data_IF_232749241284
#
_entry.id   IF_232749241284
#
_cell.length_a   1.000
_cell.length_b   1.000
_cell.length_c   1.000
_cell.angle_alpha   90.00
_cell.angle_beta   90.00
_cell.angle_gamma   90.00
#
_symmetry.space_group_name_H-M   'P 1'
#
loop_
_entity.id
_entity.type
_entity.pdbx_description
1 polymer ?
#
# COMPACT_ATOMS: atom_id res chain seq x y z
N UNK A 1 -18.51 16.42 -16.02
CA UNK A 1 -16.61 15.95 -15.95
C UNK A 1 -15.76 16.51 -17.05
N UNK A 2 -14.73 16.92 -16.32
CA UNK A 2 -13.98 17.70 -16.90
C UNK A 2 -12.71 16.72 -17.55
N UNK A 3 -13.42 15.56 -18.28
CA UNK A 3 -12.23 14.97 -19.02
C UNK A 3 -11.13 14.42 -18.54
N UNK A 4 -10.43 14.59 -17.33
CA UNK A 4 -9.51 14.27 -16.71
C UNK A 4 -9.33 13.00 -15.87
N UNK A 5 -8.57 11.97 -16.53
CA UNK A 5 -8.42 10.81 -16.06
C UNK A 5 -7.26 10.87 -13.92
N UNK A 6 -8.07 10.05 -13.00
CA UNK A 6 -7.59 10.05 -12.21
C UNK A 6 -6.65 8.39 -12.21
N UNK A 7 -5.34 8.91 -11.59
CA UNK A 7 -4.67 7.64 -11.39
C UNK A 7 -4.78 7.70 -9.54
N UNK A 8 -4.86 5.84 -9.46
CA UNK A 8 -4.82 5.10 -8.23
C UNK A 8 -3.47 5.82 -7.38
N UNK A 9 -3.70 6.05 -6.06
CA UNK A 9 -2.61 6.42 -5.25
C UNK A 9 -1.01 5.54 -5.68
N UNK A 10 -0.50 5.34 -5.26
CA UNK A 10 0.97 4.92 -5.58
C UNK A 10 2.15 4.65 -4.53
N UNK A 11 2.91 4.15 -3.35
CA UNK A 11 3.46 4.17 -2.38
C UNK A 11 4.32 5.15 -2.90
N UNK A 12 5.07 4.50 -4.12
CA UNK A 12 6.28 5.78 -4.59
C UNK A 12 6.22 6.57 -5.35
N UNK A 13 4.66 6.62 -6.13
CA UNK A 13 4.77 8.05 -6.64
C UNK A 13 3.78 8.95 -5.81
N UNK A 14 3.18 8.51 -5.13
CA UNK A 14 1.96 9.35 -4.60
C UNK A 14 2.98 10.86 -3.30
N UNK A 15 2.25 11.31 -3.16
CA UNK A 15 2.41 12.54 -2.22
C UNK A 15 1.44 12.84 -1.06
N UNK A 16 1.35 13.51 -0.24
CA UNK A 16 0.40 13.58 0.87
C UNK A 16 -1.14 13.93 0.65
N UNK A 17 -1.34 15.15 -0.58
CA UNK A 17 -2.15 15.55 -1.42
C UNK A 17 -2.19 14.94 -2.96
N UNK A 18 -3.38 15.00 -3.25
CA UNK A 18 -4.17 14.76 -5.22
C UNK A 18 -2.51 15.75 -5.68
N UNK A 19 -2.28 15.47 -7.06
CA UNK A 19 -1.15 16.09 -7.46
C UNK A 19 -1.17 16.01 -8.99
N UNK A 20 -0.85 16.74 -9.83
CA UNK A 20 -0.98 16.93 -11.75
C UNK A 20 0.16 15.54 -11.88
N UNK A 21 -0.02 14.71 -12.77
CA UNK A 21 0.60 13.68 -13.44
C UNK A 21 0.71 14.12 -14.54
N UNK A 22 1.44 14.45 -15.54
CA UNK A 22 1.06 13.90 -17.21
C UNK A 22 -0.72 14.12 -18.08
N UNK A 23 -1.06 14.68 -17.45
CA UNK A 23 -2.19 15.31 -17.85
C UNK A 23 -3.36 14.65 -16.81
N UNK A 24 -3.02 13.40 -15.90
CA UNK A 24 -4.13 12.94 -15.20
C UNK A 24 -3.98 13.51 -13.77
N UNK A 25 -5.32 13.56 -12.82
CA UNK A 25 -4.70 13.53 -11.12
C UNK A 25 -4.28 12.41 -10.27
N UNK A 26 -3.06 12.24 -9.96
CA UNK A 26 -2.55 11.00 -8.97
C UNK A 26 -3.20 11.68 -7.54
N UNK A 27 -3.84 10.35 -6.76
CA UNK A 27 -4.34 10.14 -5.55
C UNK A 27 -3.39 10.12 -4.34
N UNK A 28 -3.66 11.58 -3.71
CA UNK A 28 -2.56 11.65 -2.65
C UNK A 28 -3.10 10.27 -1.35
N UNK A 29 -1.83 9.75 -0.57
CA UNK A 29 -1.62 9.03 0.63
C UNK A 29 -2.97 9.14 1.15
N UNK A 30 -2.99 10.30 2.08
CA UNK A 30 -3.93 10.84 2.67
C UNK A 30 -5.57 10.45 3.24
N UNK A 31 -6.05 10.10 1.40
CA UNK A 31 -6.88 9.83 1.36
C UNK A 31 -7.43 8.89 1.46
N UNK A 32 -6.64 7.65 1.65
CA UNK A 32 -6.79 6.47 1.67
C UNK A 32 -7.58 6.38 3.17
N UNK A 33 -8.79 5.60 3.27
CA UNK A 33 -9.81 4.99 4.75
C UNK A 33 -8.38 4.43 5.23
N UNK A 34 -8.06 4.20 6.67
CA UNK A 34 -7.42 4.14 7.54
C UNK A 34 -5.79 4.55 7.86
N UNK A 35 -5.71 5.18 6.65
CA UNK A 35 -3.94 6.04 6.52
C UNK A 35 -4.68 7.07 6.94
N UNK A 36 -4.83 8.33 6.37
CA UNK A 36 -5.15 9.80 7.04
C UNK A 36 -3.75 10.21 7.25
N UNK A 37 -3.23 11.54 7.79
CA UNK A 37 -1.98 12.39 7.80
C UNK A 37 -0.96 11.71 7.76
N UNK A 38 -0.94 10.83 9.37
CA UNK A 38 0.16 10.84 10.37
C UNK A 38 0.59 9.55 9.06
N UNK A 39 0.12 8.83 9.39
CA UNK A 39 0.45 7.25 8.69
C UNK A 39 1.16 7.41 7.27
N UNK A 40 0.14 8.53 5.99
CA UNK A 40 0.83 9.49 4.85
C UNK A 40 2.14 10.12 5.33
N UNK A 41 2.42 10.78 6.49
CA UNK A 41 3.88 11.47 6.29
C UNK A 41 4.74 10.30 6.76
N UNK A 42 4.40 9.38 7.66
CA UNK A 42 5.36 8.20 7.92
C UNK A 42 6.13 7.48 6.67
N UNK A 43 5.01 7.05 5.98
CA UNK A 43 5.31 6.52 4.27
C UNK A 43 6.33 7.45 3.46
N UNK A 44 5.53 8.52 3.66
CA UNK A 44 7.02 9.70 2.85
C UNK A 44 8.21 10.19 3.02
N UNK A 45 8.15 10.54 4.95
CA UNK A 45 9.64 10.40 5.18
C UNK A 45 10.21 9.57 5.05
N UNK A 46 9.99 7.85 5.68
CA UNK A 46 10.68 6.99 5.53
C UNK A 46 10.97 6.35 3.84
N UNK A 47 10.57 6.72 3.01
CA UNK A 47 10.32 6.61 1.38
C UNK A 47 11.76 7.80 1.41
N UNK A 48 11.74 8.91 1.28
CA UNK A 48 12.31 9.98 1.19
C UNK A 48 13.94 9.76 2.13
N UNK A 49 14.06 8.78 2.77
CA UNK A 49 15.13 9.04 4.05
C UNK A 49 16.37 7.37 3.34
N UNK A 50 15.12 6.53 2.99
CA UNK A 50 15.55 4.78 2.60
C UNK A 50 15.53 4.73 0.91
N UNK A 51 14.58 5.30 0.44
CA UNK A 51 14.28 5.31 -1.18
C UNK A 51 13.29 4.90 -1.27
N UNK A 52 12.67 4.11 -2.57
CA UNK A 52 11.20 3.67 -2.88
C UNK A 52 11.52 2.25 -2.38
N UNK A 53 9.98 1.97 -2.01
CA UNK A 53 9.21 0.66 -1.40
C UNK A 53 9.40 -0.80 -2.40
N UNK A 54 10.03 -1.37 -2.21
CA UNK A 54 10.23 -2.77 -3.14
C UNK A 54 8.76 -3.26 -2.94
N UNK A 55 8.14 -3.70 -2.00
CA UNK A 55 7.15 -4.53 -1.84
C UNK A 55 6.13 -4.09 -0.53
N UNK A 56 5.00 -5.20 -0.22
CA UNK A 56 4.04 -3.98 0.84
C UNK A 56 4.84 -4.85 2.07
N UNK A 57 5.39 -5.75 2.07
CA UNK A 57 6.25 -6.39 3.05
C UNK A 57 7.50 -5.61 3.75
N UNK A 58 8.30 -4.86 2.05
CA UNK A 58 9.17 -4.06 2.52
C UNK A 58 8.67 -2.61 3.79
N UNK A 59 7.48 -2.34 2.97
CA UNK A 59 6.76 -1.15 3.83
C UNK A 59 6.12 -1.42 4.80
N UNK A 60 5.98 -2.15 5.47
CA UNK A 60 5.35 -2.91 6.80
C UNK A 60 6.67 -2.48 7.57
N UNK A 61 7.84 -3.30 6.97
CA UNK A 61 9.03 -3.78 8.17
C UNK A 61 9.63 -2.50 8.40
N UNK A 62 9.92 -1.93 7.25
CA UNK A 62 9.91 -0.42 7.41
C UNK A 62 9.54 0.95 8.63
N UNK A 63 7.91 0.70 8.15
CA UNK A 63 7.24 1.71 8.85
C UNK A 63 6.49 1.30 10.41
N UNK A 64 6.35 0.12 10.14
CA UNK A 64 5.40 -0.21 11.16
C UNK A 64 3.74 0.27 11.38
N UNK A 65 3.44 -0.14 10.12
CA UNK A 65 2.15 0.89 9.77
C UNK A 65 1.08 -0.46 10.47
N UNK A 66 -0.32 0.11 11.09
CA UNK A 66 -1.07 -0.62 11.50
C UNK A 66 -1.36 -1.69 9.72
N UNK A 67 -2.07 -3.11 10.27
CA UNK A 67 -2.29 -3.95 9.26
C UNK A 67 -3.63 -2.95 8.77
N UNK A 68 -4.54 -2.27 9.11
CA UNK A 68 -5.50 -1.86 8.90
C UNK A 68 -5.55 -0.98 7.72
N UNK A 69 -4.60 0.19 8.04
CA UNK A 69 -3.82 1.00 6.90
C UNK A 69 -3.47 0.16 6.08
N UNK A 70 -2.84 -0.74 6.06
CA UNK A 70 -1.77 -1.98 4.83
C UNK A 70 -2.47 -2.20 4.05
N UNK A 71 -3.80 -2.69 4.26
CA UNK A 71 -4.51 -3.33 4.16
C UNK A 71 -5.28 -2.45 2.85
N UNK A 72 -5.83 -1.57 3.46
CA UNK A 72 -6.74 -0.10 2.93
C UNK A 72 -5.33 0.76 1.70
N UNK A 73 -4.44 0.33 1.83
CA UNK A 73 -3.28 1.40 0.79
C UNK A 73 -3.02 -0.16 -0.30
N UNK A 74 -3.30 -1.32 0.01
CA UNK A 74 -3.19 -2.10 -0.93
C UNK A 74 -4.49 -2.66 -1.81
N UNK A 75 -5.65 -2.48 -1.06
CA UNK A 75 -6.81 -2.17 -1.30
C UNK A 75 -7.10 -1.19 -2.60
N UNK A 76 -6.74 0.05 -2.52
CA UNK A 76 -6.70 1.24 -3.26
C UNK A 76 -5.83 1.32 -4.81
N UNK A 77 -4.63 0.25 -4.65
CA UNK A 77 -4.30 -0.14 -5.68
C UNK A 77 -2.18 0.59 -5.22
N UNK A 78 -2.56 1.20 -3.85
CA UNK A 78 -1.55 2.14 -3.83
C UNK A 78 0.10 1.11 -4.79
N UNK A 79 0.10 -0.35 -4.04
CA UNK A 79 1.26 -1.21 -4.44
C UNK A 79 0.74 -1.80 -6.26
N UNK A 80 0.14 -1.15 -7.04
CA UNK A 80 -0.13 -2.06 -8.00
C UNK A 80 1.25 -1.54 -9.23
N UNK A 81 2.00 -0.24 -9.21
CA UNK A 81 3.27 -0.32 -9.69
C UNK A 81 4.53 -1.32 -9.43
N UNK A 82 4.63 -2.16 -7.89
CA UNK A 82 5.54 -2.55 -7.71
C UNK A 82 4.90 -4.14 -7.54
N UNK A 83 4.12 -4.57 -7.07
CA UNK A 83 3.63 -6.01 -6.86
C UNK A 83 1.76 -5.87 -7.71
N UNK A 84 1.75 -5.85 -8.85
CA UNK A 84 0.37 -5.82 -9.48
C UNK A 84 -0.67 -7.11 -9.11
N UNK A 85 -0.30 -7.95 -8.31
CA UNK A 85 -1.51 -8.36 -7.96
C UNK A 85 -1.13 -8.43 -6.31
N UNK A 86 -2.43 -8.03 -6.30
CA UNK A 86 -2.79 -7.52 -4.22
C UNK A 86 -3.18 -8.43 -3.39
N UNK A 87 -3.60 -9.61 -4.18
CA UNK A 87 -3.37 -10.96 -2.94
C UNK A 87 -2.20 -11.36 -2.70
N UNK A 88 -0.91 -11.02 -3.48
CA UNK A 88 0.56 -11.16 -3.28
C UNK A 88 0.62 -10.31 -2.19
N UNK A 89 0.45 -8.96 -2.44
CA UNK A 89 0.91 -8.12 -1.48
C UNK A 89 0.46 -8.14 -0.36
N UNK A 90 -0.65 -8.33 0.23
CA UNK A 90 -1.78 -8.53 1.19
C UNK A 90 -1.05 -9.75 1.97
N UNK A 91 -0.34 -10.68 0.54
CA UNK A 91 0.30 -11.69 1.52
C UNK A 91 1.57 -11.45 2.23
N UNK A 92 2.45 -10.42 1.55
CA UNK A 92 3.41 -10.02 1.86
C UNK A 92 4.11 -9.18 2.89
N UNK A 93 2.48 -8.44 3.23
CA UNK A 93 2.25 -7.10 4.26
C UNK A 93 1.79 -8.10 5.71
N UNK A 94 1.74 -9.25 5.13
CA UNK A 94 0.87 -10.16 6.68
C UNK A 94 2.19 -10.65 7.47
N UNK A 95 3.60 -11.28 6.53
CA UNK A 95 4.41 -11.69 7.03
C UNK A 95 5.40 -10.87 7.74
N UNK A 96 5.01 -9.48 7.72
CA UNK A 96 5.88 -8.78 8.63
C UNK A 96 4.68 -8.01 9.64
N UNK A 97 3.70 -7.86 9.91
CA UNK A 97 3.23 -7.71 10.55
C UNK A 97 3.25 -8.69 12.17
N UNK A 98 3.35 -7.07 12.89
CA UNK A 98 3.83 -7.87 14.35
C UNK A 98 2.64 -8.02 14.98
N UNK A 99 2.50 -8.94 16.21
CA UNK A 99 1.49 -9.04 16.83
C UNK A 99 1.52 -8.23 17.71
N UNK A 100 0.38 -8.34 18.09
CA UNK A 100 -0.40 -6.87 19.11
C UNK A 100 -0.11 -7.33 20.39
N UNK A 101 0.51 -8.27 20.56
CA UNK A 101 0.28 -8.83 22.42
C UNK A 101 1.93 -9.22 22.56
N UNK A 102 2.33 -8.83 24.12
CA UNK A 102 3.60 -9.58 24.62
C UNK A 102 4.60 -10.16 24.32
N UNK A 103 5.80 -9.73 23.59
CA UNK A 103 7.26 -9.97 24.05
C UNK A 103 8.01 -10.37 23.09
N UNK A 104 6.98 -10.83 22.10
CA UNK A 104 6.93 -12.45 21.25
C UNK A 104 7.82 -11.43 19.79
N UNK A 105 9.30 -12.01 19.78
CA UNK A 105 10.16 -11.12 18.53
C UNK A 105 9.48 -11.83 17.33
N UNK A 106 9.18 -10.80 16.37
CA UNK A 106 9.13 -11.47 15.24
C UNK A 106 9.96 -12.43 14.21
N UNK A 107 9.32 -13.42 13.93
CA UNK A 107 10.41 -14.24 13.52
C UNK A 107 10.83 -13.70 12.25
N UNK A 108 12.25 -14.25 12.80
CA UNK A 108 12.93 -13.69 11.18
C UNK A 108 12.95 -14.18 9.85
N UNK A 109 11.80 -14.21 8.92
CA UNK A 109 11.39 -15.42 7.62
C UNK A 109 12.11 -14.16 6.71
N UNK A 110 12.93 -14.71 5.87
CA UNK A 110 13.76 -14.45 4.39
C UNK A 110 12.28 -14.87 3.50
N UNK A 111 12.74 -13.46 2.91
CA UNK A 111 11.62 -13.21 1.53
C UNK A 111 11.86 -14.29 0.04
N UNK A 112 12.60 -15.18 0.62
CA UNK A 112 13.00 -16.25 -0.26
C UNK A 112 12.27 -17.67 -0.14
N UNK A 113 11.61 -17.57 0.83
CA UNK A 113 10.78 -19.05 0.92
C UNK A 113 9.36 -19.26 -0.28
N UNK A 114 9.57 -19.15 -1.64
CA UNK A 114 8.48 -19.75 -2.02
C UNK A 114 6.84 -18.77 -1.92
N UNK A 115 6.80 -17.89 -2.86
CA UNK A 115 5.79 -17.30 -2.31
C UNK A 115 4.24 -18.01 -3.33
N UNK A 116 3.46 -18.27 -2.62
CA UNK A 116 2.36 -19.36 -2.73
C UNK A 116 2.13 -18.29 -3.99
N UNK A 117 1.52 -19.46 -5.45
CA UNK A 117 0.80 -19.07 -6.52
C UNK A 117 -0.55 -18.40 -6.33
N UNK A 118 -0.83 -17.47 -6.22
CA UNK A 118 -1.94 -16.21 -5.69
C UNK A 118 -3.05 -15.97 -6.90
N UNK A 119 -3.92 -16.23 -7.19
CA UNK A 119 -4.78 -16.00 -7.90
C UNK A 119 -4.77 -14.56 -7.23
N UNK A 120 -5.08 -13.21 -8.78
CA UNK A 120 -5.15 -12.34 -7.53
C UNK A 120 -6.97 -11.95 -7.75
N UNK A 121 -7.55 -10.46 -7.65
CA UNK A 121 -8.31 -9.68 -7.55
C UNK A 121 -8.93 -9.73 -8.89
N UNK A 122 -10.39 -10.05 -9.21
CA UNK A 122 -11.10 -9.72 -10.41
C UNK A 122 -10.92 -8.16 -10.14
N UNK A 123 -11.25 -7.47 -12.02
CA UNK A 123 -11.03 -6.17 -11.91
C UNK A 123 -12.60 -5.52 -11.33
N UNK A 124 -13.45 -6.51 -11.09
CA UNK A 124 -14.90 -6.04 -10.28
C UNK A 124 -14.51 -5.79 -8.82
N UNK A 125 -13.80 -6.95 -8.26
CA UNK A 125 -13.73 -6.52 -6.51
C UNK A 125 -12.45 -5.64 -7.04
N UNK A 126 -11.06 -5.44 -7.87
CA UNK A 126 -10.19 -4.37 -7.50
C UNK A 126 -11.13 -2.63 -7.25
N UNK A 127 -11.76 -2.77 -8.17
CA UNK A 127 -13.27 -1.35 -8.04
C UNK A 127 -13.74 -1.70 -7.35
N UNK A 128 -14.59 -3.01 -7.09
CA UNK A 128 -15.29 -2.64 -5.46
C UNK A 128 -14.29 -2.21 -4.25
N UNK A 129 -13.16 -2.71 -4.29
CA UNK A 129 -12.10 -2.74 -3.00
C UNK A 129 -11.90 -0.66 -2.82
N UNK A 130 -11.47 -0.31 -4.60
CA UNK A 130 -11.04 1.05 -4.21
C UNK A 130 -12.84 2.34 -4.10
N UNK A 131 -13.81 1.88 -4.09
CA UNK A 131 -14.66 2.61 -3.57
C UNK A 131 -14.79 2.43 -2.29
N UNK A 132 -14.87 1.55 -1.58
CA UNK A 132 -14.86 1.23 -0.49
C UNK A 132 -13.54 2.09 0.50
N UNK A 133 -12.41 2.30 -0.04
CA UNK A 133 -10.96 2.77 0.84
C UNK A 133 -11.05 3.82 0.70
N UNK A 134 -11.62 4.40 -0.76
CA UNK A 134 -11.30 5.73 -1.15
C UNK A 134 -12.72 6.97 -1.29
N UNK A 135 -13.70 6.28 -1.05
CA UNK A 135 -15.21 6.70 -1.14
C UNK A 135 -15.48 6.71 -2.58
#
# INVERSE_FOLDING_TARGET
>A
RFGVPFLNPCVNGSGMSCAPQGGSVRLGLRFIKDVGSGSAALILEERERHGPYASAGDLVRRTGLKPQAVLSLVTAGAFDGVTPNRREALWEAGLYTRPARNGQMALSLSMEDGVPELEDFTDREKMAGEYRVMG
#
